data_IF_091511418161
#
_entry.id   IF_091511418161
#
_cell.length_a   1.000
_cell.length_b   1.000
_cell.length_c   1.000
_cell.angle_alpha   90.00
_cell.angle_beta   90.00
_cell.angle_gamma   90.00
#
_symmetry.space_group_name_H-M   'P 1'
#
loop_
_entity.id
_entity.type
_entity.pdbx_description
1 polymer ?
#
# COMPACT_ATOMS: atom_id res chain seq x y z
N UNK A 1 27.33 4.53 -10.77
CA UNK A 1 26.61 4.37 -9.35
C UNK A 1 27.03 2.96 -9.04
N UNK A 2 27.97 2.73 -8.02
CA UNK A 2 27.63 1.87 -7.18
C UNK A 2 25.89 1.30 -6.85
N UNK A 3 26.02 -0.08 -6.93
CA UNK A 3 24.48 -0.76 -6.61
C UNK A 3 24.38 -0.42 -5.46
N UNK A 4 23.04 0.02 -4.95
CA UNK A 4 22.53 0.00 -3.41
C UNK A 4 22.39 -1.51 -2.95
N UNK A 5 21.88 -2.42 -3.77
CA UNK A 5 21.30 -3.55 -3.47
C UNK A 5 22.64 -4.58 -3.92
N UNK A 6 23.61 -4.10 -3.66
CA UNK A 6 25.11 -5.41 -3.70
C UNK A 6 24.77 -6.75 -3.72
N UNK A 7 25.89 -7.55 -3.15
CA UNK A 7 25.95 -9.04 -2.88
C UNK A 7 25.81 -9.05 -1.25
N UNK A 8 26.50 -8.40 -0.57
CA UNK A 8 26.65 -8.09 0.58
C UNK A 8 24.78 -8.32 1.04
N UNK A 9 24.09 -7.56 0.55
CA UNK A 9 22.57 -7.25 0.82
C UNK A 9 21.60 -8.69 0.35
N UNK A 10 22.34 -8.83 -0.31
CA UNK A 10 21.57 -10.07 -0.85
C UNK A 10 21.50 -11.79 -0.32
N UNK A 11 23.69 -11.48 0.30
CA UNK A 11 23.91 -12.26 0.94
C UNK A 11 22.97 -12.58 2.44
N UNK A 12 22.75 -10.92 2.63
CA UNK A 12 22.11 -10.79 3.97
C UNK A 12 20.51 -11.38 4.06
N UNK A 13 19.87 -10.93 2.95
CA UNK A 13 18.71 -11.17 2.59
C UNK A 13 18.32 -12.26 2.47
N UNK A 14 19.08 -13.32 1.88
CA UNK A 14 19.18 -14.84 1.72
C UNK A 14 19.34 -15.51 3.46
N UNK A 15 20.11 -15.01 4.09
CA UNK A 15 20.47 -15.44 5.39
C UNK A 15 19.04 -15.31 6.07
N UNK A 16 18.27 -14.22 5.94
CA UNK A 16 16.95 -13.62 6.51
C UNK A 16 16.24 -14.66 6.20
N UNK A 17 16.02 -14.98 4.47
CA UNK A 17 14.90 -15.84 4.34
C UNK A 17 14.94 -17.42 4.46
N UNK A 18 16.23 -17.83 4.58
CA UNK A 18 16.69 -19.11 5.61
C UNK A 18 16.10 -19.23 6.89
N UNK A 19 15.91 -18.45 7.55
CA UNK A 19 15.95 -18.54 9.03
C UNK A 19 17.17 -18.84 10.09
N UNK A 20 18.19 -18.08 8.96
CA UNK A 20 19.61 -18.82 9.67
C UNK A 20 19.93 -19.69 9.18
N UNK A 21 19.36 -20.69 8.50
CA UNK A 21 19.67 -22.26 8.20
C UNK A 21 21.05 -21.42 6.76
N UNK A 22 21.23 -20.65 6.07
CA UNK A 22 21.92 -20.57 5.29
C UNK A 22 22.98 -19.29 6.23
N UNK A 23 24.25 -18.93 6.33
CA UNK A 23 25.33 -18.44 6.46
C UNK A 23 26.18 -18.03 5.34
N UNK A 24 26.34 -17.04 5.04
CA UNK A 24 27.52 -16.54 4.17
C UNK A 24 28.71 -17.36 4.76
N UNK A 25 29.55 -17.51 3.87
CA UNK A 25 31.17 -18.57 3.65
C UNK A 25 31.44 -17.23 4.54
N UNK A 26 32.44 -17.48 5.50
CA UNK A 26 33.56 -16.52 6.14
C UNK A 26 34.29 -16.21 5.41
N UNK A 27 34.53 -14.78 4.96
CA UNK A 27 35.40 -14.10 4.14
C UNK A 27 36.96 -14.21 5.21
N UNK A 28 37.48 -15.47 4.15
CA UNK A 28 38.72 -15.85 4.68
C UNK A 28 39.89 -14.46 4.65
N UNK A 29 40.57 -14.41 5.34
CA UNK A 29 41.62 -13.46 5.79
C UNK A 29 42.42 -12.91 4.16
N UNK A 30 41.76 -12.05 3.33
CA UNK A 30 42.35 -11.45 2.06
C UNK A 30 41.05 -11.22 1.10
N UNK A 31 40.17 -11.68 0.72
CA UNK A 31 38.66 -11.84 -0.03
C UNK A 31 37.72 -10.87 0.52
N UNK A 32 37.77 -9.39 0.12
CA UNK A 32 36.35 -8.36 0.88
C UNK A 32 35.18 -8.84 -0.21
N UNK A 33 35.72 -9.56 -0.87
CA UNK A 33 34.44 -9.40 -2.35
C UNK A 33 33.83 -10.71 -2.92
N UNK A 34 33.92 -11.52 -1.82
CA UNK A 34 32.62 -13.03 -2.56
C UNK A 34 32.41 -13.29 -1.30
N UNK A 35 31.12 -12.40 -0.97
CA UNK A 35 29.91 -12.84 -0.16
C UNK A 35 28.91 -13.93 -1.08
N UNK A 36 29.15 -14.64 -2.36
CA UNK A 36 29.19 -15.57 -3.10
C UNK A 36 27.21 -16.12 -2.99
N UNK A 37 26.49 -15.17 -2.93
CA UNK A 37 24.91 -15.73 -3.12
C UNK A 37 25.18 -17.41 -3.99
N UNK A 38 24.80 -18.44 -3.43
CA UNK A 38 24.61 -19.75 -4.11
C UNK A 38 23.37 -19.13 -5.48
N UNK A 39 24.58 -19.91 -6.26
CA UNK A 39 23.93 -20.12 -8.14
C UNK A 39 22.25 -20.25 -8.00
N UNK A 40 21.85 -21.24 -7.17
CA UNK A 40 19.90 -21.46 -7.45
C UNK A 40 19.40 -20.30 -7.06
N UNK A 41 20.03 -19.49 -6.29
CA UNK A 41 19.38 -18.13 -5.79
C UNK A 41 19.13 -17.09 -6.50
N UNK A 42 20.65 -17.12 -6.75
CA UNK A 42 20.97 -15.77 -7.81
C UNK A 42 19.63 -15.95 -9.48
N UNK A 43 19.84 -17.60 -9.57
CA UNK A 43 18.80 -17.45 -11.03
C UNK A 43 17.66 -17.58 -10.84
N UNK A 44 17.00 -17.41 -9.86
CA UNK A 44 15.59 -17.17 -9.51
C UNK A 44 14.93 -16.08 -8.68
N UNK A 45 16.07 -14.88 -8.38
CA UNK A 45 15.88 -13.63 -7.98
C UNK A 45 15.74 -12.65 -9.17
N UNK A 46 14.96 -11.85 -9.54
CA UNK A 46 14.18 -11.06 -10.48
C UNK A 46 14.97 -9.63 -10.15
N UNK A 47 16.02 -9.01 -10.35
CA UNK A 47 16.58 -7.59 -10.34
C UNK A 47 15.78 -6.92 -11.48
N UNK A 48 15.44 -5.72 -10.58
CA UNK A 48 14.76 -4.61 -11.37
C UNK A 48 15.36 -3.03 -11.21
N UNK A 49 15.39 -2.36 -11.95
CA UNK A 49 16.30 -1.33 -11.81
C UNK A 49 15.98 0.10 -12.96
N UNK A 50 15.75 0.72 -11.93
CA UNK A 50 15.18 1.92 -12.74
C UNK A 50 13.49 2.20 -12.94
N UNK A 51 13.23 3.36 -14.01
CA UNK A 51 11.55 3.23 -14.03
C UNK A 51 11.36 2.13 -14.81
N UNK A 52 12.03 0.79 -15.61
CA UNK A 52 11.51 0.13 -15.98
C UNK A 52 11.10 -0.97 -15.01
N UNK A 53 12.29 -0.63 -13.78
CA UNK A 53 11.87 -2.04 -13.06
C UNK A 53 10.67 -1.46 -12.12
N UNK A 54 10.69 -0.28 -12.10
CA UNK A 54 9.23 -0.33 -10.74
C UNK A 54 8.10 -0.39 -12.04
N UNK A 55 7.83 -0.12 -13.38
CA UNK A 55 6.62 -0.73 -14.08
C UNK A 55 6.82 -2.35 -13.88
N UNK A 56 7.70 -2.89 -13.65
CA UNK A 56 7.49 -4.39 -13.98
C UNK A 56 6.99 -4.63 -12.13
N UNK A 57 7.44 -4.40 -11.42
CA UNK A 57 6.70 -4.41 -10.13
C UNK A 57 5.22 -3.10 -9.72
N UNK A 58 5.01 -2.89 -10.62
CA UNK A 58 3.80 -1.96 -10.36
C UNK A 58 2.14 -2.97 -11.17
N UNK A 59 2.59 -3.66 -11.10
CA UNK A 59 1.54 -4.95 -11.39
C UNK A 59 -0.20 -4.79 -10.67
N UNK A 60 0.28 -4.57 -9.13
CA UNK A 60 -1.08 -4.00 -8.39
C UNK A 60 -1.07 -2.85 -8.31
N UNK A 61 -0.24 -2.03 -8.23
CA UNK A 61 -0.40 -0.31 -7.87
C UNK A 61 0.67 0.86 -8.64
N UNK A 62 0.27 1.69 -8.47
CA UNK A 62 1.38 2.83 -9.22
C UNK A 62 2.14 3.17 -7.87
N UNK A 63 3.86 2.54 -8.74
CA UNK A 63 5.10 2.93 -8.17
C UNK A 63 5.69 4.76 -8.20
N UNK A 64 6.22 5.28 -7.48
CA UNK A 64 6.63 6.34 -7.33
C UNK A 64 7.85 5.95 -6.66
N UNK A 65 9.12 6.76 -6.80
CA UNK A 65 10.26 7.01 -6.23
C UNK A 65 10.38 8.57 -6.32
N UNK A 66 11.16 9.15 -5.26
CA UNK A 66 11.84 10.49 -5.47
C UNK A 66 13.22 10.63 -6.56
N UNK A 67 13.72 9.56 -6.93
CA UNK A 67 14.78 9.10 -7.76
C UNK A 67 14.69 8.26 -8.51
N UNK A 68 13.87 8.48 -9.52
CA UNK A 68 13.29 7.14 -10.11
C UNK A 68 14.43 6.04 -11.39
N UNK A 69 15.50 7.04 -11.29
CA UNK A 69 16.48 5.88 -12.02
C UNK A 69 17.34 5.67 -10.95
N UNK A 70 17.30 6.13 -9.74
CA UNK A 70 18.32 5.15 -8.32
C UNK A 70 17.32 3.88 -8.01
N UNK A 71 16.14 3.88 -8.67
CA UNK A 71 15.21 2.97 -7.84
C UNK A 71 16.31 1.47 -8.12
N UNK A 72 16.25 0.38 -7.01
CA UNK A 72 17.04 -1.13 -7.26
C UNK A 72 15.87 -1.67 -6.32
N UNK A 73 15.43 -3.22 -6.86
CA UNK A 73 14.60 -4.00 -6.48
C UNK A 73 15.07 -5.70 -6.80
N UNK A 74 15.08 -6.09 -5.69
CA UNK A 74 15.20 -7.84 -5.78
C UNK A 74 14.28 -8.70 -5.31
N UNK A 75 13.68 -9.27 -6.66
CA UNK A 75 12.12 -9.96 -5.95
C UNK A 75 12.43 -11.56 -6.44
N UNK A 76 12.32 -12.21 -5.38
CA UNK A 76 12.04 -13.84 -5.39
C UNK A 76 10.49 -14.04 -5.12
N UNK A 77 9.94 -15.14 -5.82
CA UNK A 77 8.47 -14.91 -5.75
C UNK A 77 8.13 -16.88 -6.32
N UNK A 78 7.43 -17.24 -5.96
CA UNK A 78 6.83 -18.83 -6.35
C UNK A 78 5.04 -18.88 -6.49
N UNK A 79 4.62 -18.93 -7.75
CA UNK A 79 3.22 -19.26 -7.61
C UNK A 79 2.89 -20.61 -7.20
N UNK A 80 1.80 -20.63 -6.22
CA UNK A 80 1.17 -21.94 -6.13
C UNK A 80 0.27 -21.94 -5.75
N UNK A 81 -0.70 -22.57 -7.19
CA UNK A 81 -2.27 -22.66 -7.20
C UNK A 81 -2.79 -21.28 -7.78
N UNK A 82 -3.45 -20.62 -7.23
CA UNK A 82 -3.80 -19.52 -6.74
C UNK A 82 -3.53 -18.24 -5.98
N UNK A 83 -2.32 -19.19 -5.48
CA UNK A 83 -1.60 -17.66 -4.21
C UNK A 83 -0.52 -17.66 -4.67
N UNK A 84 0.41 -16.71 -4.50
CA UNK A 84 2.03 -16.54 -5.08
C UNK A 84 2.92 -16.11 -3.06
N UNK A 85 3.92 -16.77 -2.96
CA UNK A 85 4.84 -16.58 -2.03
C UNK A 85 5.70 -15.61 -2.76
N UNK A 86 6.40 -14.92 -1.89
CA UNK A 86 7.05 -13.52 -2.10
C UNK A 86 8.15 -13.14 -1.13
N UNK A 87 9.23 -12.73 -1.85
CA UNK A 87 10.32 -11.69 -0.80
C UNK A 87 10.80 -10.66 -1.52
N UNK A 88 10.61 -9.66 -1.16
CA UNK A 88 11.17 -8.38 -2.10
C UNK A 88 11.99 -7.41 -1.00
N UNK A 89 13.52 -7.12 -1.81
CA UNK A 89 14.31 -6.44 -1.13
C UNK A 89 14.20 -5.21 -2.18
N UNK A 90 14.23 -4.13 -1.64
CA UNK A 90 13.57 -3.12 -2.11
C UNK A 90 14.22 -1.21 -1.86
N UNK A 91 14.52 -0.69 -2.78
CA UNK A 91 14.96 1.18 -2.50
C UNK A 91 14.26 1.62 -1.81
N UNK A 92 14.25 3.11 -1.63
CA UNK A 92 13.35 3.88 -0.97
C UNK A 92 12.19 3.93 -2.39
N UNK A 93 10.44 4.06 -2.05
CA UNK A 93 9.70 4.18 -2.87
C UNK A 93 8.53 4.03 -2.32
N UNK A 94 7.51 4.66 -2.84
CA UNK A 94 6.18 4.19 -2.83
C UNK A 94 5.34 3.50 -3.59
N UNK A 95 4.32 2.74 -3.35
CA UNK A 95 3.30 1.71 -4.10
C UNK A 95 1.99 2.20 -3.86
N UNK A 96 1.08 2.78 -4.65
CA UNK A 96 -0.33 3.45 -4.21
C UNK A 96 -1.55 2.36 -5.68
N UNK A 97 -2.30 1.95 -4.26
CA UNK A 97 -2.95 1.13 -4.82
C UNK A 97 -4.24 1.71 -4.60
N UNK A 98 -5.17 1.56 -5.81
CA UNK A 98 -6.15 1.96 -6.01
C UNK A 98 -7.71 1.28 -6.18
N UNK A 99 -8.68 1.61 -5.93
CA UNK A 99 -10.33 0.34 -5.51
C UNK A 99 -10.34 -0.36 -6.88
N UNK A 100 -10.30 -1.30 -6.78
CA UNK A 100 -10.22 -2.55 -8.56
C UNK A 100 -9.16 -2.55 -8.57
N UNK A 101 -8.79 -4.22 -8.86
CA UNK A 101 -7.18 -4.52 -9.80
C UNK A 101 -7.76 -4.43 -10.84
N UNK A 102 -6.84 -4.39 -11.61
CA UNK A 102 -6.63 -4.43 -12.94
C UNK A 102 -7.17 -5.98 -13.41
N UNK A 103 -7.62 -5.98 -14.02
CA UNK A 103 -8.17 -7.38 -14.60
C UNK A 103 -9.40 -8.54 -14.30
N UNK A 104 -9.95 -7.84 -13.08
CA UNK A 104 -11.01 -8.69 -12.64
C UNK A 104 -10.62 -10.09 -11.18
N UNK A 105 -9.96 -9.94 -10.64
CA UNK A 105 -9.54 -10.50 -9.69
C UNK A 105 -8.74 -9.69 -8.25
N UNK A 106 -9.99 -9.60 -7.55
CA UNK A 106 -9.16 -8.95 -6.47
C UNK A 106 -8.62 -9.90 -5.43
N UNK A 107 -7.86 -9.25 -5.07
CA UNK A 107 -6.50 -9.90 -4.22
C UNK A 107 -6.09 -9.39 -2.74
N UNK A 108 -5.43 -9.98 -1.96
CA UNK A 108 -4.52 -9.78 -0.69
C UNK A 108 -3.44 -10.02 -0.83
N UNK A 109 -2.82 -8.78 -0.22
CA UNK A 109 -0.99 -8.99 -0.12
C UNK A 109 -1.02 -8.46 1.44
N UNK A 110 -0.12 -9.81 1.80
CA UNK A 110 -0.10 -10.12 3.15
C UNK A 110 1.73 -9.91 3.67
N UNK A 111 2.35 -9.05 4.40
CA UNK A 111 3.83 -9.02 4.12
C UNK A 111 3.97 -9.09 5.50
N UNK A 112 5.75 -9.00 5.88
CA UNK A 112 6.28 -9.01 7.15
C UNK A 112 7.53 -8.03 7.04
N UNK A 113 7.20 -7.02 7.46
CA UNK A 113 8.60 -6.36 7.61
C UNK A 113 9.81 -7.07 7.86
N UNK A 114 11.01 -7.47 7.36
CA UNK A 114 12.07 -7.97 7.93
C UNK A 114 13.24 -7.19 8.24
N UNK A 115 13.20 -5.78 7.33
CA UNK A 115 14.23 -5.16 7.15
C UNK A 115 13.65 -3.80 6.74
N UNK A 116 14.27 -2.83 7.26
CA UNK A 116 14.00 -1.31 7.08
C UNK A 116 12.50 -0.70 7.66
N UNK A 117 12.03 0.25 7.27
CA UNK A 117 10.17 1.01 7.78
C UNK A 117 9.48 0.69 6.71
N UNK A 118 8.26 0.78 6.72
CA UNK A 118 7.64 1.37 6.15
C UNK A 118 5.96 1.98 6.81
N UNK A 119 5.63 3.04 6.22
CA UNK A 119 4.48 3.86 6.14
C UNK A 119 3.18 3.31 5.01
N UNK A 120 2.25 2.92 6.03
CA UNK A 120 1.31 2.26 5.68
C UNK A 120 0.10 3.19 5.52
N UNK A 121 -0.43 3.47 4.69
CA UNK A 121 -1.22 5.11 4.46
C UNK A 121 -2.87 4.53 4.19
N UNK A 122 -4.09 4.85 4.58
CA UNK A 122 -5.58 4.84 4.23
C UNK A 122 -6.09 5.65 4.38
N UNK A 123 -7.16 5.51 4.62
CA UNK A 123 -8.58 6.46 4.32
C UNK A 123 -8.41 6.84 5.93
N UNK A 124 -8.34 5.96 6.28
CA UNK A 124 -8.18 6.14 8.26
C UNK A 124 -6.72 6.57 8.62
N UNK A 125 -5.60 6.84 8.46
CA UNK A 125 -4.38 7.60 8.57
C UNK A 125 -2.84 7.07 8.51
N UNK A 126 -2.55 7.20 9.09
CA UNK A 126 -0.81 6.55 8.53
C UNK A 126 -0.46 5.29 9.80
N UNK A 127 -0.39 4.61 9.64
CA UNK A 127 0.62 3.56 10.47
C UNK A 127 1.83 3.11 10.12
N UNK A 128 2.74 3.30 11.02
CA UNK A 128 4.23 2.90 11.09
C UNK A 128 4.35 1.35 10.59
N UNK A 129 5.08 0.63 9.59
CA UNK A 129 5.28 -0.83 9.97
C UNK A 129 6.58 -0.96 10.38
N UNK A 130 6.75 -1.53 11.32
CA UNK A 130 8.16 -1.39 12.05
C UNK A 130 8.78 -3.01 11.53
N UNK A 131 10.23 -3.50 11.48
CA UNK A 131 10.23 -4.84 11.52
C UNK A 131 9.99 -5.84 12.15
N UNK A 132 9.34 -6.62 11.82
CA UNK A 132 8.72 -7.71 12.38
C UNK A 132 7.28 -7.53 12.42
N UNK A 133 6.78 -6.54 12.05
CA UNK A 133 5.31 -6.77 12.36
C UNK A 133 4.71 -6.90 10.91
N UNK A 134 3.85 -7.27 10.91
CA UNK A 134 2.63 -8.08 9.72
C UNK A 134 1.69 -7.27 9.31
N UNK A 135 1.72 -6.74 8.23
CA UNK A 135 0.31 -6.26 7.52
C UNK A 135 -0.19 -6.61 6.25
N UNK A 136 -1.39 -6.27 5.97
CA UNK A 136 -2.06 -6.40 4.58
C UNK A 136 -2.34 -4.86 4.05
N UNK A 137 -2.23 -5.73 2.40
CA UNK A 137 -3.31 -4.65 1.35
C UNK A 137 -4.16 -5.50 0.64
N UNK A 138 -4.99 -4.91 0.46
CA UNK A 138 -6.69 -5.18 -0.62
C UNK A 138 -6.91 -3.90 -1.78
N UNK A 139 -7.30 -5.10 -2.60
CA UNK A 139 -7.77 -4.22 -3.64
C UNK A 139 -8.98 -3.82 -3.46
N UNK A 140 -9.86 -4.00 -2.33
CA UNK A 140 -11.00 -3.33 -2.45
C UNK A 140 -10.69 -2.22 -1.48
N UNK A 141 -9.84 -1.79 -1.31
CA UNK A 141 -9.98 -0.17 -0.46
C UNK A 141 -8.55 0.53 -1.16
N UNK A 142 -8.72 1.71 -1.23
CA UNK A 142 -7.26 2.73 -1.59
C UNK A 142 -6.90 2.36 -0.27
N UNK A 143 -5.16 2.17 -0.58
CA UNK A 143 -4.01 2.56 0.28
C UNK A 143 -2.61 3.02 -0.24
N UNK A 144 -1.52 3.35 0.29
CA UNK A 144 -0.27 3.50 0.11
C UNK A 144 0.45 3.04 1.36
N UNK A 145 1.64 2.30 0.53
CA UNK A 145 2.62 2.06 1.10
C UNK A 145 4.11 2.44 0.77
N UNK A 146 4.64 3.01 1.50
CA UNK A 146 5.79 4.22 1.53
C UNK A 146 7.35 3.06 2.19
N UNK A 147 8.13 2.98 1.09
CA UNK A 147 8.93 2.03 1.70
C UNK A 147 10.34 2.98 2.10
N UNK A 148 10.59 2.86 3.31
CA UNK A 148 11.93 3.87 4.04
C UNK A 148 13.08 3.10 3.77
N UNK A 149 14.25 4.40 3.05
CA UNK A 149 15.44 2.88 3.01
C UNK A 149 15.33 1.85 2.13
N UNK A 150 16.62 1.11 2.57
CA UNK A 150 16.31 -0.86 2.02
C UNK A 150 15.54 -1.02 2.80
N UNK A 151 14.19 -1.64 2.42
CA UNK A 151 13.17 -2.39 2.76
C UNK A 151 13.52 -4.13 2.28
N UNK A 152 12.44 -4.87 3.64
CA UNK A 152 12.68 -6.22 3.12
C UNK A 152 11.49 -6.59 3.38
N UNK A 153 10.67 -7.39 2.39
CA UNK A 153 9.40 -7.56 2.87
C UNK A 153 8.78 -8.88 2.48
N UNK A 154 8.83 -9.88 3.59
CA UNK A 154 8.39 -11.48 2.65
C UNK A 154 7.02 -11.64 3.24
N UNK A 155 6.37 -11.81 2.30
CA UNK A 155 4.75 -12.83 2.31
C UNK A 155 4.01 -13.30 1.32
N UNK A 156 2.60 -13.47 0.98
CA UNK A 156 1.47 -13.71 0.39
C UNK A 156 0.76 -13.56 0.04
N UNK A 157 0.15 -13.48 -1.42
CA UNK A 157 -0.32 -12.81 -2.36
C UNK A 157 -1.84 -13.80 -2.57
N UNK A 158 -3.11 -13.53 -1.96
CA UNK A 158 -4.17 -14.31 -2.02
C UNK A 158 -4.92 -13.71 -2.63
N UNK A 159 -6.30 -14.98 -3.03
CA UNK A 159 -7.25 -13.99 -4.16
C UNK A 159 -8.65 -13.44 -2.63
N UNK A 160 -8.74 -12.20 -3.03
CA UNK A 160 -10.13 -12.03 -1.68
C UNK A 160 -11.21 -13.16 -1.35
N UNK A 161 -11.59 -14.29 -2.15
CA UNK A 161 -12.12 -15.20 -1.80
C UNK A 161 -11.51 -16.18 -1.29
N UNK A 162 -10.54 -16.12 -0.60
CA UNK A 162 -9.31 -17.33 0.01
C UNK A 162 -10.02 -16.83 1.82
N UNK A 163 -10.54 -15.56 1.95
CA UNK A 163 -10.98 -15.42 3.05
C UNK A 163 -12.60 -14.14 3.42
N UNK A 164 -13.55 -15.36 3.07
CA UNK A 164 -14.78 -15.18 3.33
C UNK A 164 -15.36 -14.39 4.33
N UNK A 165 -16.13 -13.22 4.62
CA UNK A 165 -16.80 -13.04 5.88
C UNK A 165 -15.50 -11.61 6.60
N UNK A 166 -14.71 -11.26 5.63
CA UNK A 166 -13.73 -9.75 6.03
C UNK A 166 -14.03 -8.79 5.41
N UNK A 167 -14.61 -9.05 4.52
CA UNK A 167 -14.88 -7.62 3.36
C UNK A 167 -15.16 -6.23 4.19
N UNK A 168 -15.64 -6.04 5.25
CA UNK A 168 -15.16 -4.79 6.30
C UNK A 168 -13.93 -4.50 6.76
N UNK A 169 -12.99 -4.88 7.40
CA UNK A 169 -11.62 -5.62 7.47
C UNK A 169 -10.67 -4.98 5.67
N UNK A 170 -11.24 -5.50 4.99
CA UNK A 170 -10.15 -5.66 3.55
C UNK A 170 -10.99 -4.34 2.57
N UNK A 171 -11.86 -3.53 2.87
CA UNK A 171 -12.64 -2.80 2.14
C UNK A 171 -11.51 -1.31 2.71
N UNK A 172 -10.90 -1.14 3.78
CA UNK A 172 -10.30 -0.60 4.39
C UNK A 172 -8.80 -0.02 3.32
N UNK A 173 -8.65 -1.30 2.48
CA UNK A 173 -7.70 -1.06 1.79
C UNK A 173 -6.37 -1.54 2.17
N UNK A 174 -5.96 -1.69 3.70
CA UNK A 174 -4.79 -1.36 4.23
C UNK A 174 -4.96 -2.05 5.68
N UNK A 175 -4.32 -2.34 6.76
CA UNK A 175 -4.38 -3.07 7.91
C UNK A 175 -3.14 -3.78 8.17
N UNK A 176 -2.80 -2.94 9.52
CA UNK A 176 -1.98 -4.45 10.71
C UNK A 176 -2.23 -5.23 11.47
N UNK A 177 -1.94 -6.02 11.31
CA UNK A 177 -1.99 -7.70 12.32
C UNK A 177 -2.04 -6.85 13.76
N UNK A 178 -2.51 -7.79 14.69
CA UNK A 178 -2.37 -7.71 16.33
C UNK A 178 -0.69 -8.27 16.00
N UNK A 179 0.55 -7.77 16.85
CA UNK A 179 1.57 -8.09 17.57
C UNK A 179 1.37 -9.67 18.41
N UNK A 180 1.32 -10.59 17.75
CA UNK A 180 0.89 -11.87 19.02
C UNK A 180 2.12 -13.10 18.12
N UNK A 181 2.15 -14.28 19.03
CA UNK A 181 3.23 -15.23 18.60
C UNK A 181 2.73 -15.69 17.15
N UNK A 182 1.39 -16.09 17.15
CA UNK A 182 0.93 -16.48 15.31
C UNK A 182 1.19 -15.88 14.36
N UNK A 183 1.39 -14.29 14.47
CA UNK A 183 1.73 -13.39 13.57
C UNK A 183 3.24 -13.45 13.50
N UNK A 184 4.15 -13.51 14.06
CA UNK A 184 5.55 -13.41 14.47
C UNK A 184 6.05 -14.87 13.96
N UNK A 185 5.49 -15.86 14.49
CA UNK A 185 5.59 -17.19 13.20
C UNK A 185 5.24 -17.36 12.34
N UNK A 186 3.84 -16.63 12.14
CA UNK A 186 3.20 -16.48 10.34
C UNK A 186 4.51 -15.82 9.65
N UNK A 187 5.14 -15.01 10.19
CA UNK A 187 6.24 -14.28 9.09
C UNK A 187 7.36 -14.90 8.67
N UNK A 188 7.79 -15.86 9.81
CA UNK A 188 8.82 -16.58 10.04
C UNK A 188 8.92 -17.39 8.68
N UNK A 189 7.74 -18.42 8.77
CA UNK A 189 7.16 -19.38 8.42
C UNK A 189 7.06 -19.05 6.63
N UNK A 190 6.29 -18.11 6.04
CA UNK A 190 6.36 -17.74 4.71
C UNK A 190 7.68 -17.10 4.52
N UNK A 191 8.41 -16.80 4.97
CA UNK A 191 10.44 -16.56 4.61
C UNK A 191 10.99 -18.14 4.23
N UNK A 192 10.84 -18.74 5.61
CA UNK A 192 10.81 -20.16 5.09
C UNK A 192 10.82 -21.45 3.96
N UNK A 193 8.93 -21.22 4.08
CA UNK A 193 8.59 -21.87 3.14
C UNK A 193 9.01 -21.08 1.34
N UNK A 194 9.27 -19.95 1.67
CA UNK A 194 9.84 -19.23 -0.05
C UNK A 194 10.79 -19.94 0.43
N UNK A 195 12.00 -20.03 0.59
CA UNK A 195 13.41 -20.35 0.81
C UNK A 195 13.59 -22.01 0.13
N UNK A 196 12.58 -22.78 0.75
CA UNK A 196 12.68 -24.24 1.03
C UNK A 196 12.09 -24.50 -0.84
N UNK A 197 11.30 -23.88 -1.30
CA UNK A 197 10.77 -23.55 -2.35
C UNK A 197 11.53 -23.34 -3.69
N UNK A 198 12.63 -22.35 -3.38
CA UNK A 198 13.66 -22.14 -3.97
C UNK A 198 14.84 -22.93 -4.53
N UNK A 199 14.86 -23.41 -2.84
CA UNK A 199 15.65 -24.53 -2.57
C UNK A 199 15.20 -26.15 -4.07
N UNK A 200 14.28 -26.36 -3.90
CA UNK A 200 13.69 -27.28 -4.73
C UNK A 200 12.50 -26.80 -5.25
N UNK A 201 12.61 -26.18 -6.92
CA UNK A 201 11.11 -25.62 -7.40
C UNK A 201 10.68 -26.87 -8.37
N UNK A 202 10.76 -27.82 -8.21
CA UNK A 202 10.30 -28.92 -8.69
C UNK A 202 9.72 -29.81 -8.54
N UNK A 203 8.29 -29.66 -7.56
CA UNK A 203 7.80 -29.89 -6.88
C UNK A 203 6.26 -30.41 -7.45
N UNK A 204 6.21 -31.91 -6.94
CA UNK A 204 4.83 -32.14 -7.28
C UNK A 204 3.67 -31.22 -7.53
N UNK A 205 2.55 -31.59 -8.16
CA UNK A 205 1.25 -31.10 -8.20
C UNK A 205 0.46 -31.00 -7.14
N UNK A 206 0.71 -32.71 -6.12
CA UNK A 206 0.10 -32.65 -4.60
C UNK A 206 1.00 -31.96 -3.29
N UNK A 207 2.50 -31.55 -3.46
CA UNK A 207 2.98 -30.82 -3.13
C UNK A 207 2.61 -29.49 -2.88
N UNK A 208 2.22 -29.01 -4.07
CA UNK A 208 2.10 -27.64 -4.91
C UNK A 208 0.43 -27.37 -4.00
N UNK A 209 -0.53 -28.61 -3.91
CA UNK A 209 -1.70 -28.01 -4.20
C UNK A 209 -1.84 -28.21 -2.12
N UNK A 210 -1.15 -28.88 -1.30
CA UNK A 210 -0.71 -29.45 0.12
C UNK A 210 -0.36 -27.84 0.20
N UNK A 211 0.69 -27.17 -0.36
CA UNK A 211 0.78 -26.08 0.60
C UNK A 211 0.01 -24.55 0.21
N UNK A 212 -1.02 -24.36 -1.06
CA UNK A 212 -2.09 -23.98 -1.26
C UNK A 212 -2.78 -24.03 -0.13
N UNK A 213 -3.43 -24.95 0.19
CA UNK A 213 -4.22 -25.12 1.32
C UNK A 213 -3.95 -24.91 2.52
N UNK A 214 -2.75 -25.01 3.59
CA UNK A 214 -1.56 -24.77 4.23
C UNK A 214 -1.67 -22.74 4.25
N UNK A 215 -1.45 -22.19 3.27
CA UNK A 215 -0.88 -20.65 2.95
C UNK A 215 -2.52 -20.49 3.14
N UNK A 216 -3.30 -20.62 2.62
CA UNK A 216 -4.94 -20.30 2.47
C UNK A 216 -5.36 -20.22 4.11
N UNK A 217 -4.83 -21.19 4.63
CA UNK A 217 -5.51 -22.06 6.10
C UNK A 217 -4.80 -20.70 6.89
N UNK A 218 -3.66 -20.59 6.98
CA UNK A 218 -2.78 -19.77 7.60
C UNK A 218 -3.26 -18.21 7.85
N UNK A 219 -3.32 -18.14 6.18
CA UNK A 219 -4.44 -16.24 5.84
C UNK A 219 -5.34 -16.17 6.99
N UNK A 220 -6.44 -17.10 6.32
CA UNK A 220 -7.56 -17.78 7.34
C UNK A 220 -7.54 -17.14 8.92
N UNK A 221 -6.17 -17.69 9.32
CA UNK A 221 -6.15 -17.85 10.79
C UNK A 221 -5.42 -16.58 11.18
N UNK A 222 -4.82 -15.80 10.91
CA UNK A 222 -4.88 -14.70 10.62
C UNK A 222 -6.01 -13.76 10.76
N UNK A 223 -6.18 -13.59 10.10
CA UNK A 223 -8.08 -12.62 9.63
C UNK A 223 -8.77 -12.94 10.92
N UNK A 224 -8.88 -14.07 11.43
CA UNK A 224 -9.80 -14.26 12.44
C UNK A 224 -9.25 -13.09 13.79
N UNK A 225 -8.40 -12.70 13.72
CA UNK A 225 -7.93 -11.45 14.60
C UNK A 225 -8.90 -10.38 14.69
N UNK A 226 -9.39 -9.67 13.54
CA UNK A 226 -10.27 -8.91 13.01
C UNK A 226 -12.01 -9.48 13.24
N UNK A 227 -12.90 -8.40 13.39
CA UNK A 227 -14.16 -8.99 13.37
C UNK A 227 -14.51 -9.25 12.07
N UNK A 228 -15.34 -10.29 12.09
CA UNK A 228 -15.99 -10.78 11.17
C UNK A 228 -17.26 -10.21 10.55
N UNK A 229 -17.51 -9.98 9.18
CA UNK A 229 -18.45 -9.35 8.60
C UNK A 229 -19.96 -9.37 9.55
N UNK A 230 -20.82 -8.86 10.00
CA UNK A 230 -21.88 -8.71 10.84
C UNK A 230 -21.74 -8.99 12.02
N UNK A 231 -20.42 -9.14 13.20
CA UNK A 231 -20.15 -8.83 14.11
C UNK A 231 -19.31 -7.46 14.00
N UNK A 232 -19.42 -7.02 13.54
CA UNK A 232 -19.11 -5.27 13.22
C UNK A 232 -20.42 -4.55 12.83
N UNK A 233 -20.10 -3.62 14.36
CA UNK A 233 -21.31 -2.70 14.53
C UNK A 233 -21.73 -1.86 13.09
N UNK A 234 -23.36 -2.29 12.89
CA UNK A 234 -23.94 -1.69 11.59
C UNK A 234 -23.31 -0.38 11.44
N UNK A 235 -23.04 0.26 11.97
CA UNK A 235 -22.65 1.60 12.05
C UNK A 235 -21.54 1.66 11.75
N UNK A 236 -20.49 0.74 11.35
CA UNK A 236 -19.65 0.66 11.00
C UNK A 236 -19.22 0.62 9.63
N UNK A 237 -20.08 -0.77 9.05
CA UNK A 237 -20.17 -1.25 7.59
C UNK A 237 -21.14 0.39 7.01
N UNK A 238 -21.95 0.97 7.56
CA UNK A 238 -22.39 2.34 6.97
C UNK A 238 -21.45 3.01 6.59
N UNK A 239 -20.61 3.67 7.45
CA UNK A 239 -19.56 4.31 7.46
C UNK A 239 -18.46 3.83 6.39
N UNK A 240 -18.11 2.72 6.20
CA UNK A 240 -17.11 1.85 5.13
C UNK A 240 -17.94 2.08 3.79
N UNK A 241 -19.20 1.86 3.72
CA UNK A 241 -19.83 2.51 2.40
C UNK A 241 -19.66 3.74 2.16
N UNK A 242 -20.36 4.26 2.89
CA UNK A 242 -19.93 5.73 2.92
C UNK A 242 -18.73 6.36 2.04
N UNK A 243 -17.70 6.08 2.79
CA UNK A 243 -16.34 6.10 2.09
C UNK A 243 -16.19 5.92 0.53
N UNK A 244 -16.41 4.53 0.68
CA UNK A 244 -16.31 3.95 -1.14
C UNK A 244 -17.13 4.78 -1.74
N UNK A 245 -18.76 5.31 -1.58
CA UNK A 245 -19.47 6.27 -2.60
C UNK A 245 -19.11 7.27 -2.13
N UNK A 246 -17.88 8.00 -1.36
CA UNK A 246 -17.07 9.60 -1.36
C UNK A 246 -16.14 8.52 -2.83
N UNK A 247 -15.34 8.18 -2.37
CA UNK A 247 -14.09 7.86 -3.45
C UNK A 247 -14.50 7.85 -5.25
N UNK A 248 -15.73 6.80 -5.12
CA UNK A 248 -16.41 6.76 -6.28
C UNK A 248 -17.21 8.01 -7.16
N UNK A 249 -17.84 8.94 -6.16
CA UNK A 249 -18.47 10.30 -6.65
C UNK A 249 -18.10 11.22 -6.12
N UNK A 250 -17.08 12.07 -5.50
CA UNK A 250 -16.31 12.75 -5.38
C UNK A 250 -15.94 13.69 -6.41
N UNK A 251 -16.27 13.73 -7.74
CA UNK A 251 -16.24 14.23 -8.37
C UNK A 251 -17.22 14.83 -9.55
N UNK A 252 -18.31 14.39 -8.54
CA UNK A 252 -19.72 15.22 -9.33
C UNK A 252 -19.88 16.17 -8.61
N UNK A 253 -19.94 17.56 -8.92
CA UNK A 253 -20.10 18.51 -8.06
C UNK A 253 -21.66 18.85 -7.46
N UNK A 254 -22.07 18.22 -8.07
CA UNK A 254 -23.78 17.24 -7.61
C UNK A 254 -23.63 16.94 -6.50
N UNK A 255 -23.09 15.63 -5.90
CA UNK A 255 -22.72 15.13 -5.43
C UNK A 255 -22.22 15.58 -3.53
N UNK A 256 -23.28 15.53 -2.85
CA UNK A 256 -23.36 16.01 -1.03
C UNK A 256 -23.65 15.21 -0.50
N UNK A 257 -23.69 15.11 0.43
CA UNK A 257 -24.10 15.03 2.17
C UNK A 257 -26.21 13.85 1.85
N UNK A 258 -26.31 14.87 0.66
CA UNK A 258 -27.82 14.78 0.87
C UNK A 258 -27.91 12.94 -0.28
N UNK A 259 -27.09 13.19 -1.17
CA UNK A 259 -26.90 12.41 -2.41
C UNK A 259 -26.67 11.04 -1.27
N UNK A 260 -25.39 11.57 -0.67
CA UNK A 260 -24.64 9.93 -0.54
C UNK A 260 -25.69 9.59 1.04
N UNK A 261 -26.20 10.25 1.55
CA UNK A 261 -27.61 9.35 2.45
C UNK A 261 -28.51 9.03 1.38
N UNK A 262 -29.17 9.57 0.98
CA UNK A 262 -29.93 8.42 -0.58
C UNK A 262 -29.51 7.47 -0.65
N UNK A 263 -28.55 7.14 -1.95
CA UNK A 263 -27.43 6.35 -1.68
C UNK A 263 -27.59 5.25 -0.72
N UNK A 264 -26.97 5.56 0.63
CA UNK A 264 -27.02 4.66 1.81
C UNK A 264 -28.26 4.52 2.12
N UNK A 265 -29.63 4.71 1.59
CA UNK A 265 -30.50 4.13 2.27
C UNK A 265 -30.99 4.83 3.61
N UNK A 266 -30.43 5.71 4.19
CA UNK A 266 -30.47 6.23 5.58
C UNK A 266 -30.58 7.80 5.57
N UNK A 267 -31.34 8.41 6.51
CA UNK A 267 -31.95 9.78 6.59
C UNK A 267 -30.49 10.67 7.01
N UNK A 268 -30.55 11.93 6.38
CA UNK A 268 -29.05 12.75 7.16
C UNK A 268 -28.87 12.62 8.68
N UNK A 269 -29.85 12.37 9.55
CA UNK A 269 -29.82 12.72 10.83
C UNK A 269 -28.83 11.10 11.14
N UNK A 270 -29.24 10.19 10.76
CA UNK A 270 -28.83 8.67 10.83
C UNK A 270 -27.13 9.02 10.21
N UNK A 271 -27.53 9.53 9.25
CA UNK A 271 -25.97 9.88 8.79
C UNK A 271 -24.68 10.63 9.55
N UNK A 272 -25.28 12.02 10.10
CA UNK A 272 -24.47 12.47 11.10
C UNK A 272 -24.05 11.92 12.26
N UNK A 273 -25.23 11.09 12.61
CA UNK A 273 -25.03 10.82 14.36
C UNK A 273 -24.02 9.55 14.55
N UNK A 274 -23.75 8.59 12.73
CA UNK A 274 -22.83 8.11 12.40
C UNK A 274 -21.28 8.54 12.62
N UNK A 275 -21.14 9.79 12.33
CA UNK A 275 -20.07 10.53 12.26
C UNK A 275 -20.03 11.60 13.21
N UNK A 276 -20.65 11.09 14.93
CA UNK A 276 -20.60 12.24 15.44
C UNK A 276 -19.64 11.67 16.89
N UNK A 277 -18.76 12.35 17.07
CA UNK A 277 -17.39 12.22 18.12
C UNK A 277 -16.36 11.68 17.16
N UNK A 278 -16.21 11.34 15.95
CA UNK A 278 -14.95 11.24 15.15
C UNK A 278 -14.58 12.31 14.77
N UNK A 279 -13.19 12.87 14.60
CA UNK A 279 -12.08 13.91 14.72
C UNK A 279 -12.59 14.60 13.06
N UNK A 280 -12.92 13.61 12.36
CA UNK A 280 -13.73 14.35 10.78
C UNK A 280 -15.05 14.44 10.45
N UNK A 281 -15.48 15.37 10.30
CA UNK A 281 -16.57 15.26 9.46
C UNK A 281 -16.98 15.30 8.19
N UNK A 282 -18.19 14.58 8.08
CA UNK A 282 -18.15 14.11 6.82
C UNK A 282 -18.09 14.50 5.48
N UNK A 283 -18.34 15.88 5.51
CA UNK A 283 -18.41 17.26 4.93
C UNK A 283 -16.70 17.23 4.61
N UNK A 284 -16.08 17.29 5.82
CA UNK A 284 -14.62 17.71 5.49
C UNK A 284 -13.83 16.48 4.64
N UNK A 285 -14.37 15.20 5.16
CA UNK A 285 -14.05 13.86 4.46
C UNK A 285 -14.44 13.98 3.03
N UNK A 286 -15.30 14.08 2.18
CA UNK A 286 -15.71 14.88 0.82
C UNK A 286 -14.75 16.01 0.50
N UNK A 287 -14.50 17.22 1.02
CA UNK A 287 -13.75 18.26 0.70
C UNK A 287 -12.90 17.82 0.76
N UNK A 288 -11.98 16.85 1.43
CA UNK A 288 -10.31 17.03 1.73
C UNK A 288 -10.21 15.62 0.34
N UNK A 289 -11.08 14.58 0.05
CA UNK A 289 -10.62 14.11 -1.20
C UNK A 289 -10.90 14.73 -2.44
N UNK A 290 -11.65 15.75 -2.80
CA UNK A 290 -12.02 16.86 -3.94
C UNK A 290 -10.93 17.66 -3.57
N UNK A 291 -10.22 18.11 -2.67
CA UNK A 291 -8.51 19.01 -2.82
C UNK A 291 -7.45 17.81 -3.38
N UNK A 292 -7.66 16.38 -2.63
CA UNK A 292 -6.50 15.44 -3.60
C UNK A 292 -6.87 15.19 -4.76
N UNK A 293 -7.72 15.44 -5.51
CA UNK A 293 -7.76 14.83 -7.22
C UNK A 293 -7.72 16.23 -7.66
N UNK A 294 -7.73 17.71 -6.94
CA UNK A 294 -7.41 19.10 -7.31
C UNK A 294 -6.20 19.36 -7.49
N UNK A 295 -5.39 18.83 -6.49
CA UNK A 295 -3.69 18.65 -6.29
C UNK A 295 -3.16 17.69 -7.24
N UNK A 296 -3.51 16.27 -7.36
CA UNK A 296 -3.20 15.46 -8.78
C UNK A 296 -3.25 16.42 -9.77
N UNK A 297 -4.37 16.90 -10.29
CA UNK A 297 -4.88 17.36 -11.74
C UNK A 297 -3.61 18.91 -11.72
N UNK A 298 -3.25 19.68 -11.26
CA UNK A 298 -2.68 21.00 -10.63
C UNK A 298 -1.50 20.65 -11.31
N UNK A 299 -1.20 19.13 -11.22
CA UNK A 299 0.21 19.00 -11.67
C UNK A 299 0.88 18.11 -12.59
N UNK A 300 -0.67 17.37 -13.21
CA UNK A 300 -0.37 16.66 -14.11
C UNK A 300 -0.19 17.47 -15.49
N UNK A 301 0.54 16.13 -16.42
CA UNK A 301 0.81 16.84 -17.66
C UNK A 301 -0.19 16.44 -19.10
N UNK A 302 -0.63 16.85 -20.29
CA UNK A 302 -0.27 18.24 -20.47
C UNK A 302 -1.30 19.33 -19.13
N UNK A 303 -1.11 20.12 -18.93
CA UNK A 303 -1.51 20.87 -17.82
C UNK A 303 -2.63 21.13 -18.42
N UNK A 304 -3.55 21.52 -17.57
CA UNK A 304 -5.17 21.88 -17.57
C UNK A 304 -5.51 23.10 -16.68
N UNK A 305 -6.32 24.12 -17.53
CA UNK A 305 -7.00 24.92 -17.06
C UNK A 305 -7.56 24.82 -15.95
N UNK A 306 -7.92 26.04 -14.85
CA UNK A 306 -7.91 25.70 -13.82
C UNK A 306 -10.09 25.44 -13.57
N UNK A 307 -10.26 26.04 -14.86
CA UNK A 307 -12.06 25.61 -14.80
C UNK A 307 -12.00 24.20 -15.07
N UNK A 308 -11.13 23.42 -15.78
CA UNK A 308 -11.10 21.79 -16.16
C UNK A 308 -10.67 21.24 -14.90
N UNK A 309 -10.17 21.78 -14.14
CA UNK A 309 -9.30 21.32 -12.85
C UNK A 309 -10.34 21.06 -11.62
N UNK A 310 -11.29 22.19 -11.62
CA UNK A 310 -12.43 22.51 -10.59
C UNK A 310 -13.53 20.92 -10.95
N UNK A 311 -13.95 21.40 -12.27
CA UNK A 311 -14.99 20.72 -12.50
C UNK A 311 -14.40 18.60 -12.68
N UNK A 312 -12.88 18.87 -12.88
CA UNK A 312 -12.83 16.92 -12.74
C UNK A 312 -12.29 16.63 -11.20
N UNK A 313 -12.46 18.14 -10.13
CA UNK A 313 -12.25 17.37 -8.86
C UNK A 313 -13.53 17.77 -8.09
N UNK A 314 -15.01 17.70 -8.68
CA UNK A 314 -15.83 18.26 -8.45
C UNK A 314 -16.05 19.18 -7.50
N UNK A 315 -15.88 20.34 -8.15
CA UNK A 315 -16.10 22.07 -7.44
C UNK A 315 -17.07 22.19 -8.59
N UNK A 316 -18.23 22.95 -8.01
CA UNK A 316 -18.92 23.33 -9.53
C UNK A 316 -18.19 24.56 -10.11
N UNK A 317 -17.37 25.24 -9.53
CA UNK A 317 -16.39 26.10 -10.55
C UNK A 317 -15.15 26.16 -9.85
N UNK A 318 -14.51 27.29 -11.20
CA UNK A 318 -12.69 27.34 -10.31
C UNK A 318 -12.87 28.87 -9.16
N UNK A 319 -13.77 29.27 -9.01
CA UNK A 319 -13.72 30.35 -7.95
C UNK A 319 -14.42 29.24 -7.03
N UNK A 320 -14.94 28.71 -6.45
CA UNK A 320 -15.28 27.43 -5.34
C UNK A 320 -13.89 26.74 -5.26
N UNK A 321 -13.22 26.15 -6.28
CA UNK A 321 -11.42 25.42 -6.09
C UNK A 321 -11.52 26.49 -5.50
N UNK A 322 -10.84 27.40 -6.01
CA UNK A 322 -9.92 28.54 -5.41
C UNK A 322 -9.79 28.75 -4.24
N UNK A 323 -11.33 29.20 -3.24
CA UNK A 323 -11.48 29.52 -2.06
C UNK A 323 -11.32 28.50 -1.30
N UNK A 324 -11.74 27.07 -1.54
CA UNK A 324 -11.40 25.84 -0.73
C UNK A 324 -9.63 25.68 -0.42
N UNK A 325 -9.58 25.42 -1.45
CA UNK A 325 -8.11 25.00 -1.97
C UNK A 325 -7.00 26.47 -1.21
N UNK A 326 -7.12 27.68 -1.09
CA UNK A 326 -6.40 28.32 -0.44
C UNK A 326 -6.82 28.33 1.13
N UNK A 327 -8.09 27.96 1.60
CA UNK A 327 -8.47 28.06 2.79
C UNK A 327 -7.38 26.91 3.15
N UNK A 328 -7.72 25.50 2.67
CA UNK A 328 -7.10 24.48 3.51
C UNK A 328 -5.93 24.12 2.88
N UNK A 329 -5.41 24.37 1.47
CA UNK A 329 -3.99 24.40 1.43
C UNK A 329 -2.68 25.26 1.54
N UNK A 330 -3.18 26.21 2.49
CA UNK A 330 -2.61 27.53 2.64
C UNK A 330 -2.46 28.44 1.24
N UNK A 331 -2.07 27.95 0.10
CA UNK A 331 -1.53 28.67 -1.09
C UNK A 331 -2.51 28.41 -2.03
N UNK A 332 -2.74 29.57 -3.19
CA UNK A 332 -3.58 29.51 -4.24
C UNK A 332 -3.22 28.18 -5.79
N UNK A 333 -4.08 27.98 -5.63
CA UNK A 333 -4.02 26.82 -7.06
C UNK A 333 -2.95 26.97 -8.05
N UNK A 334 -2.79 28.62 -8.21
CA UNK A 334 -1.78 29.23 -9.76
C UNK A 334 -0.26 28.56 -9.09
N UNK A 335 -0.62 29.35 -7.11
CA UNK A 335 1.06 29.33 -6.39
C UNK A 335 1.35 27.81 -6.28
N UNK A 336 0.58 26.87 -5.82
CA UNK A 336 0.79 25.56 -5.46
C UNK A 336 0.94 24.69 -7.13
N UNK A 337 0.61 24.93 -7.96
CA UNK A 337 1.23 24.37 -9.33
C UNK A 337 2.44 25.14 -10.08
N UNK A 338 2.94 26.32 -10.05
CA UNK A 338 4.10 27.18 -9.66
C UNK A 338 5.14 26.43 -8.69
N UNK A 339 5.10 26.17 -7.77
CA UNK A 339 5.75 25.48 -6.63
C UNK A 339 6.27 24.16 -7.02
N UNK A 340 5.45 23.37 -7.47
CA UNK A 340 5.61 21.68 -8.11
C UNK A 340 6.47 21.59 -9.59
N UNK A 341 6.36 23.20 -10.24
CA UNK A 341 6.82 22.98 -11.75
C UNK A 341 8.31 23.44 -11.58
N UNK A 342 8.67 24.39 -10.75
CA UNK A 342 10.14 25.05 -10.17
C UNK A 342 10.78 24.71 -9.33
N UNK A 343 9.73 23.82 -8.17
CA UNK A 343 11.02 23.28 -7.31
C UNK A 343 10.74 21.17 -7.26
N UNK A 344 12.11 20.87 -6.97
CA UNK A 344 12.63 19.58 -7.21
C UNK A 344 11.58 18.56 -6.22
N UNK A 345 10.74 17.21 -6.93
CA UNK A 345 9.95 16.64 -6.31
C UNK A 345 9.56 16.85 -4.67
N UNK A 346 10.55 17.31 -3.97
CA UNK A 346 10.94 16.91 -2.50
C UNK A 346 9.76 18.06 -1.75
N UNK A 347 9.52 19.41 -2.20
CA UNK A 347 8.49 20.08 -1.62
C UNK A 347 7.14 20.00 -2.28
N UNK A 348 6.67 19.76 -3.62
CA UNK A 348 5.63 19.19 -4.12
C UNK A 348 5.02 17.90 -2.97
N UNK A 349 6.01 16.54 -2.54
CA UNK A 349 5.88 16.28 -1.98
C UNK A 349 6.07 16.56 -0.51
N UNK A 350 6.42 17.84 0.55
CA UNK A 350 6.00 17.83 1.55
C UNK A 350 4.63 18.43 1.56
N UNK A 351 4.51 19.41 0.57
CA UNK A 351 3.19 19.90 0.62
C UNK A 351 2.05 19.47 0.06
N UNK A 352 2.00 17.81 -0.24
CA UNK A 352 1.13 17.03 -0.52
C UNK A 352 1.07 16.18 0.80
N UNK A 353 1.91 16.07 1.88
CA UNK A 353 2.04 15.03 3.22
C UNK A 353 1.78 16.33 4.13
N UNK A 354 1.64 17.41 4.03
CA UNK A 354 1.43 18.44 5.35
C UNK A 354 -0.27 18.61 5.13
N UNK A 355 -0.39 17.56 5.65
CA UNK A 355 -2.21 17.21 6.24
C UNK A 355 -2.33 17.06 7.77
N UNK A 356 -1.59 17.67 8.33
CA UNK A 356 -1.29 17.50 9.84
C UNK A 356 -1.40 18.91 10.22
N UNK A 357 -2.75 18.84 11.13
CA UNK A 357 -3.30 19.97 11.54
C UNK A 357 -2.90 21.04 11.20
N UNK A 358 -3.80 22.24 11.35
CA UNK A 358 -3.48 23.62 12.42
C UNK A 358 -4.16 23.16 13.40
N UNK A 359 -3.20 23.32 14.74
CA UNK A 359 -4.08 23.23 16.21
C UNK A 359 -4.85 24.68 16.18
N UNK A 360 -5.42 24.06 17.26
CA UNK A 360 -6.80 25.03 17.52
C UNK A 360 -5.86 26.17 17.65
N UNK A 361 -6.25 26.88 17.58
CA UNK A 361 -6.05 28.52 17.75
C UNK A 361 -6.94 29.39 19.24
N UNK A 362 -6.83 29.07 19.86
CA UNK A 362 -7.30 29.94 20.53
C UNK A 362 -8.61 31.14 20.60
#
# INVERSE_FOLDING_TARGET
>A
MARVLDDAEMAAWLGRLSGGLWVPPEAGDGARDDATVPEWFSAQVMRLDGPLGMLQLSNFGTMSAADPDAFEAALLRRSIGATMLYSTLETSHTVSYQVGAPEGMDIIILGTSNQGGQRLRTAAGVQLMSVGRMGFMSSLGASSIEHLGVSETTGVVVPVSAVPGYQHALAAGAGMFPDTPLTRAAGAALGRMLFEWAKDPDQGEGALAGTEAALVALVRSLFRQFPRDGETDRASLVRAEADRIIERRHRDAAFGIAELAAELHVSRRQLFRLYAGMDESLAARLLRRRLVTAREQLVSTPPQDLATVAVQSGFADAAALRAQFTRHVGVSPSAFRMAARTQSPRLAEAMLLSDEQPGPSA
#
